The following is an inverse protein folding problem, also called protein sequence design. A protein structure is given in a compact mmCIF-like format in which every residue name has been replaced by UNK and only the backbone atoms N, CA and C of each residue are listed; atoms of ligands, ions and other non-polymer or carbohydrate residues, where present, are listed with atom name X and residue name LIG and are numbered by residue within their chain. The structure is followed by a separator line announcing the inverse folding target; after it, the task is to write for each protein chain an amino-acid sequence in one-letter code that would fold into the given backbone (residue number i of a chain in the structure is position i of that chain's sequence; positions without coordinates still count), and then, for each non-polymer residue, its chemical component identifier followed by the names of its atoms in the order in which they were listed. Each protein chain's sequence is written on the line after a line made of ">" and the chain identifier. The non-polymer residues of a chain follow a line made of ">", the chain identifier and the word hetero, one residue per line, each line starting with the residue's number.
data_IF_327662310011
#
_entry.id   IF_327662310011
#
_cell.length_a   1.000
_cell.length_b   1.000
_cell.length_c   1.000
_cell.angle_alpha   90.00
_cell.angle_beta   90.00
_cell.angle_gamma   90.00
#
_symmetry.space_group_name_H-M   'P 1'
#
loop_
_entity.id
_entity.type
_entity.pdbx_description
1 polymer ?
#
# COMPACT_ATOMS: atom_id res chain seq x y z
N UNK A 1 -44.43 16.68 16.34
CA UNK A 1 -43.92 14.92 15.69
C UNK A 1 -43.49 16.13 14.50
N UNK A 2 -42.29 16.30 14.75
CA UNK A 2 -41.84 17.25 13.50
C UNK A 2 -40.96 15.58 12.26
N UNK A 3 -42.28 15.26 11.48
CA UNK A 3 -42.04 14.27 10.64
C UNK A 3 -40.87 15.11 9.46
N UNK A 4 -40.35 13.65 9.36
CA UNK A 4 -38.72 14.13 8.22
C UNK A 4 -39.36 14.88 7.12
N UNK A 5 -38.15 16.31 7.09
CA UNK A 5 -37.66 16.50 5.48
C UNK A 5 -37.34 15.55 4.87
N UNK A 6 -37.65 14.81 3.69
CA UNK A 6 -37.17 14.42 2.87
C UNK A 6 -35.59 15.32 2.31
N UNK A 7 -35.03 15.26 3.08
CA UNK A 7 -33.13 15.37 2.33
C UNK A 7 -33.32 15.08 0.97
N UNK A 8 -33.67 16.31 -0.04
CA UNK A 8 -33.58 15.57 -1.57
C UNK A 8 -32.18 14.41 -1.14
N UNK A 9 -32.26 12.99 -2.02
CA UNK A 9 -31.20 12.58 -1.88
C UNK A 9 -30.16 13.27 -2.64
N UNK A 10 -30.34 14.15 -4.23
CA UNK A 10 -29.55 14.56 -5.17
C UNK A 10 -28.84 15.50 -4.22
N UNK A 11 -29.55 16.14 -3.87
CA UNK A 11 -28.77 17.03 -2.72
C UNK A 11 -28.00 17.10 -2.08
N UNK A 12 -27.93 16.00 -1.23
CA UNK A 12 -27.32 15.21 0.20
C UNK A 12 -26.24 14.70 -0.96
N UNK A 13 -26.29 13.92 -1.85
CA UNK A 13 -25.04 13.30 -2.81
C UNK A 13 -24.46 14.55 -3.56
N UNK A 14 -24.61 15.63 -3.43
CA UNK A 14 -23.62 16.25 -4.59
C UNK A 14 -22.81 17.37 -3.26
N UNK A 15 -23.71 17.46 -1.90
CA UNK A 15 -22.67 17.94 -0.98
C UNK A 15 -21.82 17.06 -0.73
N UNK A 16 -22.02 16.15 -0.22
CA UNK A 16 -20.89 14.94 0.16
C UNK A 16 -20.02 15.09 -1.47
N UNK A 17 -20.09 15.10 -2.30
CA UNK A 17 -19.26 15.29 -3.58
C UNK A 17 -18.68 16.63 -3.68
N UNK A 18 -18.96 17.49 -3.02
CA UNK A 18 -18.68 19.02 -2.71
C UNK A 18 -17.87 18.88 -1.46
N UNK A 19 -18.01 18.12 -0.72
CA UNK A 19 -17.37 17.90 0.53
C UNK A 19 -16.07 17.12 0.05
N UNK A 20 -16.26 16.12 -0.49
CA UNK A 20 -14.96 15.17 -1.13
C UNK A 20 -13.95 16.09 -1.92
N UNK A 21 -14.38 17.05 -2.84
CA UNK A 21 -13.75 17.84 -3.84
C UNK A 21 -12.87 18.90 -2.36
N UNK A 22 -13.63 19.35 -1.55
CA UNK A 22 -12.94 20.17 -0.22
C UNK A 22 -11.90 19.52 0.16
N UNK A 23 -11.60 18.33 0.48
CA UNK A 23 -11.17 17.92 1.54
C UNK A 23 -9.74 17.35 0.24
N UNK A 24 -9.87 17.29 -1.05
CA UNK A 24 -8.41 16.59 -1.83
C UNK A 24 -8.11 17.83 -2.05
N UNK A 25 -8.47 19.30 -2.07
CA UNK A 25 -8.30 20.16 -2.05
C UNK A 25 -7.01 20.97 -0.96
N UNK A 26 -7.30 20.07 0.74
CA UNK A 26 -5.81 20.34 1.12
C UNK A 26 -4.84 19.72 1.42
N UNK A 27 -3.77 20.93 1.60
CA UNK A 27 -2.35 19.91 1.65
C UNK A 27 -2.38 18.85 2.25
N UNK A 28 -2.84 17.97 3.41
CA UNK A 28 -2.95 17.26 4.36
C UNK A 28 -3.07 16.13 3.23
N UNK A 29 -4.44 16.06 3.00
CA UNK A 29 -5.24 15.02 1.90
C UNK A 29 -4.41 14.70 0.74
N UNK A 30 -4.06 15.89 0.17
CA UNK A 30 -2.95 15.77 -1.53
C UNK A 30 -1.50 15.16 -0.89
N UNK A 31 -0.50 15.14 0.01
CA UNK A 31 0.03 14.39 0.55
C UNK A 31 -0.51 13.19 1.05
N UNK A 32 -0.71 12.78 1.89
CA UNK A 32 -1.81 11.50 2.26
C UNK A 32 -2.18 10.54 0.67
N UNK A 33 -2.79 11.44 -0.24
CA UNK A 33 -2.66 10.98 -1.75
C UNK A 33 -1.72 9.92 -2.40
N UNK A 34 -0.74 10.84 -2.03
CA UNK A 34 0.76 10.07 -2.59
C UNK A 34 0.93 9.27 -2.00
N UNK A 35 0.93 8.76 -0.62
CA UNK A 35 0.67 7.52 0.11
C UNK A 35 0.02 6.76 -0.29
N UNK A 36 -1.25 7.08 -0.29
CA UNK A 36 -2.16 5.93 -1.46
C UNK A 36 -2.10 5.44 -2.37
N UNK A 37 -1.54 6.31 -3.59
CA UNK A 37 -0.92 6.14 -4.84
C UNK A 37 -0.09 5.15 -4.69
N UNK A 38 0.69 5.24 -3.96
CA UNK A 38 1.80 4.00 -3.81
C UNK A 38 1.13 2.84 -2.91
N UNK A 39 0.49 2.50 -2.31
CA UNK A 39 -0.49 1.50 -2.12
C UNK A 39 -1.52 1.25 -3.23
N UNK A 40 -1.92 1.82 -4.02
CA UNK A 40 -2.49 1.04 -4.96
C UNK A 40 -0.91 0.83 -6.16
N UNK A 41 -0.14 1.34 -6.30
CA UNK A 41 1.04 0.77 -7.02
C UNK A 41 1.33 -1.01 -6.67
N UNK A 42 1.53 -0.55 -5.06
CA UNK A 42 1.80 -2.30 -4.66
C UNK A 42 0.79 -3.26 -4.72
N UNK A 43 -0.26 -2.48 -4.44
CA UNK A 43 -1.47 -3.70 -4.80
C UNK A 43 -1.13 -4.09 -5.99
N UNK A 44 -1.23 -3.82 -6.94
CA UNK A 44 -1.57 -4.07 -8.40
C UNK A 44 -0.76 -5.11 -8.76
N UNK A 45 0.39 -4.74 -8.37
CA UNK A 45 1.89 -5.66 -7.95
C UNK A 45 2.14 -6.66 -7.43
N UNK A 46 1.35 -6.65 -6.23
CA UNK A 46 1.16 -8.43 -5.89
C UNK A 46 0.13 -8.97 -5.99
N UNK A 47 -0.92 -8.47 -6.51
CA UNK A 47 -1.75 -9.34 -6.98
C UNK A 47 -1.74 -9.46 -8.79
N UNK A 48 -0.71 -9.26 -9.60
CA UNK A 48 -0.63 -9.40 -10.96
C UNK A 48 0.52 -9.72 -11.04
N UNK A 49 1.82 -8.55 -11.26
CA UNK A 49 3.12 -8.91 -11.85
C UNK A 49 3.34 -9.55 -10.86
N UNK A 50 3.72 -9.68 -9.64
CA UNK A 50 4.54 -10.87 -8.48
C UNK A 50 4.12 -12.14 -9.25
N UNK A 51 2.86 -12.70 -8.74
CA UNK A 51 2.25 -14.11 -9.13
C UNK A 51 2.25 -14.34 -10.45
N UNK A 52 2.28 -13.61 -11.38
CA UNK A 52 2.52 -13.56 -12.64
C UNK A 52 4.17 -14.23 -13.23
N UNK A 53 4.98 -13.24 -12.40
CA UNK A 53 6.34 -13.58 -12.23
C UNK A 53 6.93 -14.65 -12.13
N UNK A 54 6.57 -15.31 -10.41
CA UNK A 54 6.82 -16.43 -9.76
C UNK A 54 5.76 -17.33 -10.98
N UNK A 55 5.01 -17.68 -11.38
CA UNK A 55 3.88 -18.43 -12.50
C UNK A 55 5.00 -18.72 -14.05
N UNK A 56 5.72 -17.65 -14.20
CA UNK A 56 6.47 -17.36 -15.08
C UNK A 56 8.10 -18.59 -15.50
N UNK A 57 8.76 -18.10 -14.18
CA UNK A 57 10.10 -18.55 -14.11
C UNK A 57 10.44 -20.55 -13.64
N UNK A 58 11.02 -20.71 -14.92
CA UNK A 58 11.13 -21.80 -15.04
C UNK A 58 12.02 -22.29 -14.04
N UNK A 59 13.06 -21.74 -13.33
CA UNK A 59 14.00 -22.39 -12.36
C UNK A 59 13.60 -22.77 -11.24
N UNK A 60 12.18 -22.38 -10.90
CA UNK A 60 11.69 -22.69 -10.04
C UNK A 60 11.10 -24.24 -10.18
N UNK A 61 10.76 -25.27 -9.21
CA UNK A 61 10.62 -26.68 -9.06
C UNK A 61 9.16 -26.82 -9.72
N UNK A 62 8.24 -25.81 -8.64
CA UNK A 62 6.86 -26.06 -9.82
C UNK A 62 6.46 -24.75 -9.16
N UNK A 63 6.33 -23.84 -10.80
CA UNK A 63 6.18 -22.17 -10.86
C UNK A 63 4.56 -22.29 -10.48
N UNK A 64 3.85 -22.61 -11.41
CA UNK A 64 2.29 -22.77 -10.84
C UNK A 64 2.22 -23.06 -9.48
N UNK A 65 2.11 -23.47 -9.07
CA UNK A 65 1.82 -23.84 -7.41
C UNK A 65 2.18 -22.85 -7.03
N UNK A 66 3.54 -22.64 -6.91
CA UNK A 66 3.86 -21.40 -6.24
C UNK A 66 3.53 -20.50 -6.46
N UNK A 67 2.41 -20.13 -7.28
CA UNK A 67 1.28 -18.86 -7.51
C UNK A 67 0.73 -18.72 -6.49
N UNK A 68 -0.20 -19.89 -6.19
CA UNK A 68 -0.97 -19.94 -4.64
C UNK A 68 -0.29 -20.04 -3.56
N UNK A 69 0.83 -20.14 -3.36
CA UNK A 69 1.43 -20.01 -2.60
C UNK A 69 1.96 -18.86 -2.03
N UNK A 70 2.59 -17.87 -3.05
CA UNK A 70 3.08 -16.39 -3.02
C UNK A 70 2.23 -15.84 -2.51
N UNK A 71 0.45 -15.70 -2.84
CA UNK A 71 -0.66 -15.45 -2.44
C UNK A 71 -1.08 -15.79 -0.97
N UNK A 72 -0.66 -17.08 -0.68
CA UNK A 72 -1.23 -17.09 1.07
C UNK A 72 -0.10 -16.92 1.72
N UNK A 73 1.04 -16.56 1.40
CA UNK A 73 2.11 -15.90 2.10
C UNK A 73 2.17 -14.80 2.43
N UNK A 74 1.57 -13.95 1.15
CA UNK A 74 1.41 -12.22 1.46
C UNK A 74 0.04 -12.13 2.48
N UNK A 75 -1.13 -12.98 2.36
CA UNK A 75 -1.99 -13.24 3.23
C UNK A 75 -1.63 -13.81 4.74
N UNK A 76 -0.68 -14.60 5.13
CA UNK A 76 -0.17 -15.07 6.11
C UNK A 76 1.10 -13.60 6.96
N UNK A 77 1.25 -12.99 6.13
CA UNK A 77 2.20 -11.84 6.41
C UNK A 77 1.13 -10.25 6.58
N UNK A 78 0.16 -10.35 5.98
CA UNK A 78 -1.01 -9.50 6.14
C UNK A 78 -1.95 -9.20 7.49
N UNK A 79 -1.74 -10.84 7.87
CA UNK A 79 -2.62 -11.04 9.27
C UNK A 79 -1.74 -11.04 10.30
N UNK A 80 -0.17 -11.26 10.15
CA UNK A 80 0.56 -11.34 11.15
C UNK A 80 1.23 -9.68 11.34
N UNK A 81 1.69 -9.32 10.62
CA UNK A 81 1.75 -7.47 10.47
C UNK A 81 0.61 -6.72 11.18
N UNK A 82 -0.64 -6.90 10.48
CA UNK A 82 -2.14 -6.40 11.23
C UNK A 82 -1.88 -6.62 12.61
N UNK A 83 -1.95 -7.78 13.45
CA UNK A 83 -1.23 -8.07 14.58
C UNK A 83 -0.29 -7.38 15.28
N UNK A 84 0.73 -7.14 14.65
CA UNK A 84 2.12 -7.02 15.18
C UNK A 84 1.92 -5.54 15.51
N UNK A 85 1.60 -4.88 14.51
CA UNK A 85 1.51 -3.05 14.35
C UNK A 85 0.65 -2.55 15.04
N UNK A 86 -0.89 -3.47 15.76
CA UNK A 86 -1.47 -2.75 16.88
C UNK A 86 -0.97 -2.82 18.02
N UNK A 87 0.09 -4.39 18.13
CA UNK A 87 0.94 -4.46 19.35
C UNK A 87 1.45 -3.03 19.68
N UNK A 88 2.20 -2.34 18.70
CA UNK A 88 3.26 -1.56 18.68
C UNK A 88 2.39 -0.19 18.96
N UNK A 89 1.50 0.17 18.23
CA UNK A 89 0.95 1.05 18.50
C UNK A 89 0.39 1.32 19.56
N UNK A 90 0.09 0.53 20.63
CA UNK A 90 -0.44 -0.23 22.04
C UNK A 90 0.68 0.27 22.45
N UNK A 91 1.81 -0.12 22.71
CA UNK A 91 3.44 -0.03 23.73
C UNK A 91 4.17 1.04 23.51
N UNK A 92 4.26 1.59 21.87
CA UNK A 92 5.19 2.49 21.32
C UNK A 92 4.18 3.86 21.21
N UNK A 93 3.88 4.32 22.21
CA UNK A 93 2.80 5.68 22.18
C UNK A 93 3.66 6.53 21.72
N UNK A 94 4.72 6.97 22.31
CA UNK A 94 5.49 8.21 22.53
C UNK A 94 6.30 8.11 21.03
N UNK A 95 6.21 6.74 19.92
CA UNK A 95 7.00 7.10 18.91
C UNK A 95 6.02 7.00 17.40
N UNK A 96 4.74 7.20 18.04
CA UNK A 96 4.05 7.06 17.18
C UNK A 96 3.27 6.49 16.03
N UNK A 97 2.81 6.42 14.81
CA UNK A 97 1.93 5.82 13.69
C UNK A 97 3.75 5.68 12.97
N UNK A 98 4.63 6.96 12.97
CA UNK A 98 5.68 6.84 12.03
C UNK A 98 6.84 5.34 11.92
N UNK A 99 6.82 4.89 13.39
CA UNK A 99 7.68 3.72 13.82
C UNK A 99 7.00 2.56 12.73
N UNK A 100 5.91 2.22 12.90
CA UNK A 100 5.18 1.40 11.73
C UNK A 100 5.32 1.69 10.34
N UNK A 101 5.19 2.92 9.49
CA UNK A 101 5.60 3.17 8.42
C UNK A 101 6.90 2.39 7.52
N UNK A 102 7.81 3.12 8.70
CA UNK A 102 9.24 3.44 8.68
C UNK A 102 9.36 1.52 8.38
N UNK A 103 8.93 0.63 9.21
CA UNK A 103 9.07 -0.69 9.52
C UNK A 103 8.40 -1.20 8.14
N UNK A 104 7.66 -1.01 7.39
CA UNK A 104 6.56 -1.34 6.79
C UNK A 104 7.45 -0.68 5.60
N UNK A 105 7.88 0.66 5.12
CA UNK A 105 9.06 0.34 3.91
C UNK A 105 10.18 -0.22 4.01
N UNK A 106 10.99 -0.54 4.79
CA UNK A 106 11.91 -1.52 5.07
C UNK A 106 11.42 -3.06 4.70
N UNK A 107 10.37 -3.58 5.12
CA UNK A 107 9.69 -4.68 4.86
C UNK A 107 9.34 -5.03 3.02
N UNK A 108 8.92 -3.90 2.59
CA UNK A 108 9.04 -3.45 0.79
C UNK A 108 10.18 -3.36 0.13
N UNK A 109 10.77 -2.55 0.71
CA UNK A 109 12.63 -2.31 0.62
C UNK A 109 13.12 -3.75 0.35
N UNK A 110 13.11 -4.24 0.94
CA UNK A 110 13.51 -6.12 0.77
C UNK A 110 12.63 -7.08 0.29
N UNK A 111 11.37 -6.82 0.29
CA UNK A 111 10.64 -7.66 -0.83
C UNK A 111 11.19 -7.42 -2.15
N UNK A 112 11.18 -5.67 -2.41
CA UNK A 112 11.89 -5.40 -4.06
C UNK A 112 13.39 -6.02 -4.31
N UNK A 113 14.05 -5.98 -3.21
CA UNK A 113 15.52 -6.56 -3.42
C UNK A 113 15.31 -8.01 -3.70
N UNK A 114 14.63 -8.17 -2.92
CA UNK A 114 14.62 -10.40 -3.13
C UNK A 114 14.09 -10.41 -4.17
N UNK A 115 13.38 -9.68 -5.06
CA UNK A 115 12.44 -10.18 -6.24
C UNK A 115 13.23 -9.12 -7.50
N UNK A 116 14.48 -8.22 -7.11
CA UNK A 116 15.36 -8.19 -8.63
C UNK A 116 16.19 -8.73 -8.43
N UNK A 117 16.53 -9.87 -7.14
CA UNK A 117 17.45 -10.37 -7.09
C UNK A 117 17.36 -11.87 -7.93
N UNK A 118 15.95 -12.05 -7.89
CA UNK A 118 15.90 -14.03 -7.53
C UNK A 118 14.78 -14.14 -9.19
N UNK A 119 14.13 -12.95 -9.60
CA UNK A 119 13.01 -12.97 -10.54
C UNK A 119 13.71 -12.56 -11.80
N UNK A 120 13.49 -13.30 -13.03
CA UNK A 120 13.88 -13.02 -14.03
C UNK A 120 13.41 -11.28 -14.49
N UNK A 121 13.77 -10.69 -15.33
CA UNK A 121 13.49 -9.80 -16.07
C UNK A 121 11.82 -9.40 -16.95
N UNK A 122 12.01 -10.27 -17.47
CA UNK A 122 10.90 -11.15 -18.28
C UNK A 122 9.78 -11.64 -17.68
N UNK A 123 9.72 -12.16 -16.62
CA UNK A 123 9.11 -13.11 -16.17
C UNK A 123 7.07 -12.19 -15.92
N UNK A 124 7.40 -10.75 -15.82
CA UNK A 124 6.03 -10.02 -15.65
C UNK A 124 5.22 -10.37 -17.36
N UNK A 125 5.54 -10.58 -17.90
CA UNK A 125 4.70 -10.72 -19.35
C UNK A 125 3.85 -11.61 -19.21
N UNK A 126 4.59 -13.06 -18.91
CA UNK A 126 3.58 -14.39 -18.21
C UNK A 126 3.76 -15.56 -19.56
N UNK A 127 5.04 -15.34 -19.89
CA UNK A 127 5.42 -16.15 -21.17
C UNK A 127 6.45 -16.50 -19.87
N UNK A 128 6.69 -18.37 -20.02
CA UNK A 128 7.88 -18.99 -19.25
C UNK A 128 8.98 -18.64 -19.79
N UNK A 129 9.84 -18.34 -18.80
CA UNK A 129 11.46 -17.64 -19.04
C UNK A 129 12.21 -18.31 -18.18
N UNK A 130 13.44 -18.65 -18.92
CA UNK A 130 14.55 -19.43 -17.87
C UNK A 130 15.73 -18.39 -18.29
N UNK A 131 15.40 -17.12 -18.11
CA UNK A 131 16.65 -16.07 -18.48
C UNK A 131 17.31 -15.74 -17.10
N UNK A 132 18.44 -15.58 -17.31
CA UNK A 132 19.37 -15.62 -15.98
C UNK A 132 18.82 -14.31 -14.62
N UNK A 133 19.29 -14.97 -13.68
CA UNK A 133 18.79 -14.13 -12.24
C UNK A 133 20.02 -14.00 -11.35
N UNK A 134 20.23 -12.64 -10.84
CA UNK A 134 21.55 -12.80 -9.84
C UNK A 134 21.38 -13.71 -8.65
N UNK A 135 20.58 -14.11 -8.42
CA UNK A 135 20.42 -15.47 -7.29
C UNK A 135 19.72 -16.38 -7.89
N UNK A 136 20.16 -17.99 -7.43
CA UNK A 136 18.54 -18.83 -8.05
C UNK A 136 17.94 -18.56 -7.05
N UNK A 137 16.74 -19.11 -8.35
CA UNK A 137 15.18 -18.38 -7.61
C UNK A 137 14.82 -19.81 -6.61
N UNK A 138 13.91 -19.62 -5.85
CA UNK A 138 13.79 -20.59 -4.97
C UNK A 138 12.51 -20.63 -3.86
N UNK A 139 11.88 -21.64 -3.70
CA UNK A 139 10.70 -21.49 -2.83
C UNK A 139 10.42 -20.80 -1.81
N UNK A 140 11.72 -20.93 -1.64
CA UNK A 140 11.48 -19.93 0.14
C UNK A 140 11.66 -18.71 -0.13
N UNK A 141 12.63 -18.13 -1.32
CA UNK A 141 12.63 -16.41 -1.68
C UNK A 141 11.36 -16.41 -2.11
N UNK A 142 10.15 -16.85 -2.75
CA UNK A 142 9.31 -16.66 -3.03
C UNK A 142 8.08 -16.40 -1.85
N UNK A 143 8.26 -17.15 -0.70
CA UNK A 143 7.91 -17.30 0.50
C UNK A 143 7.79 -16.12 1.02
N UNK A 144 9.04 -15.95 1.45
CA UNK A 144 9.59 -15.06 2.27
C UNK A 144 9.19 -12.66 1.81
N UNK A 145 9.24 -13.33 0.64
CA UNK A 145 9.31 -11.90 -0.33
C UNK A 145 7.31 -11.93 -0.72
N UNK A 146 6.94 -12.51 -0.17
CA UNK A 146 5.43 -12.86 -0.14
C UNK A 146 5.08 -12.25 1.59
N UNK A 147 5.90 -12.89 2.73
CA UNK A 147 5.74 -12.58 3.82
C UNK A 147 6.27 -11.71 4.19
N UNK A 148 6.81 -10.49 3.62
CA UNK A 148 7.53 -9.12 3.44
C UNK A 148 6.56 -7.98 2.35
N UNK A 149 6.32 -8.70 1.65
CA UNK A 149 4.73 -7.67 1.32
C UNK A 149 4.06 -7.69 2.20
N UNK A 150 3.00 -8.77 2.64
CA UNK A 150 1.53 -8.60 3.51
C UNK A 150 2.33 -7.76 5.08
N UNK A 151 3.29 -8.15 5.44
CA UNK A 151 3.59 -7.11 6.51
C UNK A 151 3.72 -5.88 6.12
N UNK A 152 4.64 -5.39 4.88
CA UNK A 152 4.42 -3.73 4.50
C UNK A 152 2.87 -3.37 4.31
N UNK A 153 2.53 -4.27 3.52
CA UNK A 153 1.17 -3.53 3.47
C UNK A 153 -0.02 -3.80 4.60
N UNK A 154 0.13 -4.60 5.45
CA UNK A 154 -0.90 -3.88 6.60
C UNK A 154 -0.27 -2.91 7.14
N UNK A 155 0.77 -2.98 7.30
CA UNK A 155 1.18 -1.39 8.38
C UNK A 155 0.84 -0.14 7.61
N UNK A 156 0.83 0.05 5.73
CA UNK A 156 0.58 1.36 5.20
C UNK A 156 -1.01 1.34 5.70
N UNK A 157 -1.72 0.22 5.32
CA UNK A 157 -3.44 0.15 5.17
C UNK A 157 -3.37 0.56 6.92
N UNK A 158 -3.43 0.14 8.06
CA UNK A 158 -3.76 0.11 9.40
C UNK A 158 -3.27 1.87 9.59
N UNK A 159 -2.27 2.26 8.92
CA UNK A 159 -1.66 3.71 9.81
C UNK A 159 -2.48 4.88 8.76
N UNK A 160 -2.52 4.33 7.41
CA UNK A 160 -3.73 5.24 6.45
C UNK A 160 -5.03 5.61 6.97
N UNK A 161 -5.61 4.16 7.61
CA UNK A 161 -6.96 4.21 7.98
C UNK A 161 -6.96 5.03 9.35
N UNK A 162 -5.86 4.94 10.50
CA UNK A 162 -5.70 5.67 11.92
C UNK A 162 -5.55 7.18 11.56
N UNK A 163 -4.95 7.85 10.64
CA UNK A 163 -4.14 8.90 10.26
C UNK A 163 -5.86 9.47 9.64
N UNK A 164 -6.63 9.19 8.90
CA UNK A 164 -7.76 9.64 8.04
C UNK A 164 -9.07 9.90 9.35
N UNK A 165 -8.68 8.82 10.09
CA UNK A 165 -9.80 8.66 11.56
C UNK A 165 -9.49 10.29 11.89
N UNK A 166 -7.74 10.38 12.59
CA UNK A 166 -8.12 11.47 13.48
C UNK A 166 -7.96 12.90 12.61
N UNK A 167 -7.55 13.19 11.52
CA UNK A 167 -7.64 13.79 10.91
C UNK A 167 -8.89 14.58 10.45
N UNK A 168 -9.81 13.35 9.96
CA UNK A 168 -11.48 13.75 9.08
C UNK A 168 -12.46 13.22 10.41
N UNK A 169 -12.55 13.92 11.60
CA UNK A 169 -13.49 12.78 12.49
C UNK A 169 -15.16 12.84 11.73
N UNK A 170 -15.20 13.67 11.47
CA UNK A 170 -16.68 14.55 11.27
C UNK A 170 -17.15 14.52 9.74
N UNK A 171 -16.10 14.44 8.86
CA UNK A 171 -15.82 13.96 7.35
C UNK A 171 -14.78 12.61 6.60
N UNK A 172 -15.14 11.50 7.73
CA UNK A 172 -14.19 10.44 7.11
C UNK A 172 -14.31 9.47 6.05
N UNK A 173 -15.74 9.51 6.04
CA UNK A 173 -16.75 9.15 4.65
C UNK A 173 -15.94 9.57 3.62
N UNK A 174 -16.32 11.11 2.98
CA UNK A 174 -15.58 11.20 2.02
C UNK A 174 -13.62 11.24 1.84
N UNK A 175 -13.18 10.99 2.84
CA UNK A 175 -11.92 11.31 3.26
C UNK A 175 -11.46 9.74 2.94
N UNK A 176 -12.21 8.52 3.12
CA UNK A 176 -11.49 7.50 2.97
C UNK A 176 -12.77 7.09 1.20
N UNK A 177 -13.21 7.77 0.96
CA UNK A 177 -13.89 7.36 -0.34
C UNK A 177 -12.50 8.15 -1.43
N UNK A 178 -11.49 9.22 -1.35
CA UNK A 178 -10.68 9.72 -1.98
C UNK A 178 -9.87 8.59 -1.71
N UNK A 179 -9.73 8.18 -0.94
CA UNK A 179 -8.33 7.03 -0.38
C UNK A 179 -8.96 6.05 -1.49
N UNK A 180 -10.08 5.61 -1.53
CA UNK A 180 -10.23 4.59 -2.50
C UNK A 180 -10.18 4.74 -3.70
N UNK A 181 -10.57 6.26 -4.26
CA UNK A 181 -10.77 6.30 -5.45
C UNK A 181 -9.12 6.72 -6.13
N UNK A 182 -8.00 7.32 -5.29
CA UNK A 182 -6.75 7.15 -5.64
C UNK A 182 -5.99 6.23 -5.82
N UNK A 183 -6.14 5.11 -4.67
CA UNK A 183 -5.83 3.42 -4.77
C UNK A 183 -6.47 2.68 -6.33
N UNK A 184 -7.14 2.97 -5.87
CA UNK A 184 -7.73 2.00 -7.71
C UNK A 184 -8.16 2.58 -8.85
N UNK A 185 -7.31 4.38 -8.79
CA UNK A 185 -6.82 4.58 -10.32
C UNK A 185 -5.07 4.28 -10.20
N UNK A 186 -4.72 4.42 -8.95
CA UNK A 186 -3.25 4.10 -9.46
C UNK A 186 -3.15 2.48 -9.57
N UNK A 187 -3.54 1.72 -9.07
CA UNK A 187 -3.81 0.03 -9.07
C UNK A 187 -4.03 -0.01 -10.76
N UNK A 188 -5.16 0.66 -11.77
CA UNK A 188 -5.75 0.16 -12.68
C UNK A 188 -4.22 0.06 -13.54
N UNK A 189 -3.44 1.72 -13.45
CA UNK A 189 -2.54 1.85 -14.07
C UNK A 189 -1.05 1.32 -13.77
N UNK A 190 -0.91 0.67 -12.64
CA UNK A 190 -0.27 -0.82 -12.53
C UNK A 190 -0.89 -1.98 -13.43
N UNK A 191 -1.34 -2.31 -13.25
CA UNK A 191 -2.35 -3.55 -14.20
C UNK A 191 -1.71 -3.20 -15.38
N UNK A 192 -1.94 -1.96 -16.02
CA UNK A 192 -1.82 -2.06 -17.67
C UNK A 192 -0.35 -1.66 -17.73
N UNK A 193 0.84 -1.28 -17.04
CA UNK A 193 1.69 -0.91 -16.75
C UNK A 193 2.55 -2.42 -16.82
N UNK A 194 2.32 -3.27 -16.00
CA UNK A 194 2.62 -4.58 -15.31
C UNK A 194 2.61 -5.76 -16.94
N UNK A 195 1.68 -5.13 -18.22
CA UNK A 195 2.12 -6.37 -19.63
C UNK A 195 3.01 -5.50 -20.67
N UNK A 196 3.67 -4.38 -20.43
CA UNK A 196 4.22 -3.62 -21.06
C UNK A 196 5.82 -3.26 -20.22
N UNK A 197 6.18 -3.16 -19.04
CA UNK A 197 7.33 -2.87 -18.38
C UNK A 197 7.91 -4.28 -17.65
N UNK A 198 9.32 -4.46 -18.29
CA UNK A 198 10.00 -5.05 -17.27
C UNK A 198 10.07 -5.26 -15.79
N UNK A 199 10.53 -6.28 -15.07
CA UNK A 199 10.66 -6.27 -13.93
C UNK A 199 11.35 -5.03 -13.27
N UNK A 200 12.47 -4.69 -13.72
CA UNK A 200 13.11 -3.71 -13.17
C UNK A 200 12.49 -2.37 -12.84
N UNK A 201 11.60 -1.76 -14.01
CA UNK A 201 11.29 -0.51 -14.31
C UNK A 201 10.07 -0.72 -12.86
N UNK A 202 9.01 -1.95 -13.09
CA UNK A 202 8.28 -2.01 -11.98
C UNK A 202 8.88 -1.75 -10.84
N UNK A 203 9.39 -2.39 -10.18
CA UNK A 203 10.45 -2.41 -9.24
C UNK A 203 10.87 -1.19 -8.73
N UNK A 204 11.23 -0.42 -9.80
CA UNK A 204 11.60 1.12 -9.83
C UNK A 204 10.56 2.00 -9.36
N UNK A 205 9.45 1.71 -10.33
CA UNK A 205 8.11 2.71 -9.78
C UNK A 205 7.82 2.32 -8.67
N UNK A 206 7.68 0.92 -7.84
CA UNK A 206 7.28 0.53 -6.56
C UNK A 206 8.53 1.17 -5.67
N UNK A 207 9.26 1.47 -5.84
CA UNK A 207 10.69 1.68 -5.03
C UNK A 207 10.30 3.29 -4.93
N UNK A 208 10.64 4.04 -5.46
CA UNK A 208 10.19 5.61 -6.07
C UNK A 208 8.57 5.91 -5.29
N UNK A 209 7.89 5.57 -5.95
CA UNK A 209 6.52 5.77 -4.49
C UNK A 209 6.27 5.27 -3.64
N UNK A 210 7.02 4.05 -2.92
CA UNK A 210 7.15 3.79 -1.66
C UNK A 210 7.79 4.83 -0.85
N UNK A 211 9.29 5.55 -1.65
CA UNK A 211 9.83 6.56 -0.50
C UNK A 211 8.71 8.11 -0.52
N UNK A 212 8.38 8.33 -1.64
CA UNK A 212 7.71 9.41 -1.86
C UNK A 212 6.53 9.37 -1.03
N UNK A 213 5.76 8.08 -0.92
CA UNK A 213 4.50 7.85 -0.10
C UNK A 213 5.02 7.59 1.26
N UNK A 214 5.80 7.18 1.87
CA UNK A 214 6.45 7.32 3.29
C UNK A 214 6.57 8.47 3.56
N UNK A 215 7.42 9.44 3.01
CA UNK A 215 7.85 10.70 3.00
C UNK A 215 6.73 11.62 3.31
N UNK A 216 5.63 11.61 2.21
CA UNK A 216 4.39 11.79 2.70
C UNK A 216 3.66 11.65 3.73
N UNK A 217 3.90 10.26 3.95
CA UNK A 217 2.99 10.59 5.49
C UNK A 217 3.81 10.96 6.54
N UNK A 218 4.78 10.72 6.70
CA UNK A 218 5.85 10.94 7.69
C UNK A 218 5.61 12.22 8.01
N UNK A 219 5.43 13.62 6.76
CA UNK A 219 5.22 14.80 7.23
C UNK A 219 4.23 15.01 7.66
N UNK A 220 2.93 14.15 7.52
CA UNK A 220 1.86 14.61 7.65
C UNK A 220 1.47 14.26 9.49
N UNK A 221 2.00 13.08 9.62
CA UNK A 221 1.97 12.64 10.87
C UNK A 221 3.12 13.71 11.63
N UNK A 222 4.13 13.73 11.61
CA UNK A 222 4.83 14.74 12.07
C UNK A 222 4.10 16.01 12.40
N UNK A 223 3.33 16.66 11.33
CA UNK A 223 2.42 18.14 11.22
C UNK A 223 1.57 17.85 12.36
N UNK A 224 0.86 16.76 12.57
CA UNK A 224 -0.03 16.58 13.67
C UNK A 224 0.32 16.29 14.99
N UNK A 225 1.47 15.14 14.76
CA UNK A 225 2.01 15.55 16.48
C UNK A 225 2.33 17.19 16.81
N UNK A 226 2.96 17.71 15.73
CA UNK A 226 3.57 19.20 16.22
C UNK A 226 2.04 19.78 16.61
N UNK A 227 1.54 20.16 15.67
CA UNK A 227 0.22 20.39 16.40
C UNK A 227 -0.46 20.40 17.56
N UNK A 228 -0.96 18.82 17.99
CA UNK A 228 -1.07 18.58 19.13
C UNK A 228 -0.33 19.18 20.64
N UNK A 229 0.93 18.54 20.35
CA UNK A 229 2.08 19.45 21.20
C UNK A 229 2.03 20.51 21.45
N UNK A 230 1.36 21.78 20.34
CA UNK A 230 1.18 23.25 20.64
C UNK A 230 0.24 23.63 21.82
N UNK A 231 -0.61 22.64 21.21
CA UNK A 231 -2.34 22.39 22.43
C UNK A 231 -2.27 22.74 23.80
N UNK A 232 -1.40 21.31 23.92
CA UNK A 232 -1.30 21.29 25.50
C UNK A 232 -0.53 22.25 26.33
N UNK A 233 0.59 22.93 25.64
CA UNK A 233 1.60 23.99 26.17
C UNK A 233 0.53 25.22 26.50
N UNK A 234 -0.56 25.08 25.85
CA UNK A 234 -1.24 26.71 25.72
C UNK A 234 -2.21 26.38 27.13
#
# INVERSE_FOLDING_TARGET
>A
MKFFLEVNPLKKTLQAFKNALRIAATRQMGLLMVTQAYTGFVMSFYVLAFPTSVGSTNALPDPKSLVGIAGLMIGTGEVSGAIGWGLVNRWAKLWGRGIVIISSTFCHLAAFILLFLSIPDDAPFGKNTSAPTYIAPTETLVCITGILIGIGDSGFNTQIMGILGQLYPDDSTPAFALYKFSQSFTAAVGFFYSSVLTLPWQILIQTSTLLLGSASYLLVEYRLIDADTTYERI
#
